data_IF_101001451043
#
_entry.id   IF_101001451043
#
_cell.length_a   1.000
_cell.length_b   1.000
_cell.length_c   1.000
_cell.angle_alpha   90.00
_cell.angle_beta   90.00
_cell.angle_gamma   90.00
#
_symmetry.space_group_name_H-M   'P 1'
#
loop_
_entity.id
_entity.type
_entity.pdbx_description
1 polymer ?
#
# COMPACT_ATOMS: atom_id res chain seq x y z
N UNK A 1 12.89 -18.23 -18.21
CA UNK A 1 11.50 -18.26 -17.29
C UNK A 1 10.96 -17.05 -17.36
N UNK A 2 9.75 -17.00 -18.33
CA UNK A 2 9.44 -15.34 -18.09
C UNK A 2 7.90 -15.69 -17.03
N UNK A 3 7.84 -14.61 -16.45
CA UNK A 3 6.87 -14.93 -15.67
C UNK A 3 5.85 -13.40 -15.97
N UNK A 4 4.14 -13.51 -15.98
CA UNK A 4 3.53 -12.41 -16.31
C UNK A 4 2.95 -12.55 -14.91
N UNK A 5 3.35 -10.91 -14.42
CA UNK A 5 2.47 -10.61 -13.18
C UNK A 5 1.39 -9.59 -13.69
N UNK A 6 0.58 -10.01 -12.54
CA UNK A 6 -0.95 -8.72 -12.66
C UNK A 6 -1.60 -8.74 -12.02
N UNK A 7 -1.79 -7.01 -11.22
CA UNK A 7 -2.65 -6.70 -10.57
C UNK A 7 -3.88 -6.18 -10.83
N UNK A 8 -4.96 -6.92 -11.10
CA UNK A 8 -6.53 -6.82 -11.57
C UNK A 8 -7.02 -5.76 -11.12
N UNK A 9 -7.75 -4.53 -11.71
CA UNK A 9 -7.85 -3.25 -11.35
C UNK A 9 -8.58 -3.20 -12.36
N UNK A 10 -9.74 -1.75 -12.17
CA UNK A 10 -10.09 -1.25 -13.15
C UNK A 10 -8.98 -0.40 -13.95
N UNK A 11 -7.36 0.14 -13.60
CA UNK A 11 -6.90 0.06 -14.27
C UNK A 11 -5.42 -1.07 -13.58
N UNK A 12 -5.20 -2.29 -14.82
CA UNK A 12 -4.85 -3.49 -14.23
C UNK A 12 -3.15 -3.31 -14.70
N UNK A 13 -2.40 -3.42 -13.85
CA UNK A 13 -0.91 -3.15 -13.47
C UNK A 13 -0.56 -4.76 -14.08
N UNK A 14 0.30 -4.54 -15.09
CA UNK A 14 0.88 -5.41 -15.20
C UNK A 14 2.74 -5.61 -15.76
N UNK A 15 3.47 -6.91 -15.14
CA UNK A 15 4.74 -6.82 -15.65
C UNK A 15 4.96 -8.18 -16.53
N UNK A 16 6.45 -8.53 -17.18
CA UNK A 16 7.14 -9.63 -17.51
C UNK A 16 8.98 -9.22 -16.63
N UNK A 17 8.63 -10.60 -16.39
CA UNK A 17 10.28 -11.28 -16.07
C UNK A 17 10.84 -12.05 -16.34
N UNK A 18 11.83 -11.76 -16.94
CA UNK A 18 12.81 -12.89 -17.58
C UNK A 18 13.66 -13.24 -16.75
N UNK A 19 13.97 -14.33 -16.04
CA UNK A 19 15.03 -14.34 -15.35
C UNK A 19 15.67 -14.22 -14.30
N UNK A 20 14.19 -13.12 -13.43
CA UNK A 20 14.45 -12.45 -12.61
C UNK A 20 14.54 -11.19 -13.24
N UNK A 21 14.73 -10.49 -14.20
CA UNK A 21 15.02 -9.17 -14.72
C UNK A 21 13.34 -8.78 -15.22
N UNK A 22 13.40 -7.38 -15.00
CA UNK A 22 12.13 -6.73 -15.60
C UNK A 22 12.56 -6.52 -16.83
N UNK A 23 11.61 -7.07 -17.88
CA UNK A 23 11.84 -7.14 -19.31
C UNK A 23 11.13 -5.83 -19.92
N UNK A 24 8.96 -6.16 -19.17
CA UNK A 24 8.85 -4.56 -19.37
C UNK A 24 7.76 -4.92 -18.22
N UNK A 25 6.98 -3.45 -18.42
CA UNK A 25 6.14 -3.30 -17.46
C UNK A 25 5.35 -2.36 -17.79
N UNK A 26 3.64 -2.02 -17.72
CA UNK A 26 2.85 -1.40 -17.76
C UNK A 26 1.45 -1.67 -17.16
N UNK A 27 0.31 -0.61 -18.11
CA UNK A 27 -0.97 -0.74 -17.41
C UNK A 27 -2.09 -0.83 -18.39
N UNK A 28 -2.94 -1.83 -18.49
CA UNK A 28 -4.35 -1.82 -19.01
C UNK A 28 -5.17 -0.87 -18.67
N UNK A 29 -5.38 0.41 -18.96
CA UNK A 29 -6.27 1.42 -18.42
C UNK A 29 -7.97 0.62 -19.90
N UNK A 30 -8.73 0.47 -19.01
CA UNK A 30 -10.07 0.08 -19.70
C UNK A 30 -10.71 1.41 -20.09
N UNK A 31 -11.34 1.43 -21.25
CA UNK A 31 -12.00 3.18 -21.06
C UNK A 31 -12.99 2.90 -20.25
N UNK A 32 -13.72 4.28 -20.14
CA UNK A 32 -14.92 4.63 -18.99
C UNK A 32 -16.01 4.48 -19.64
N UNK A 33 -16.29 5.33 -20.82
CA UNK A 33 -16.92 5.29 -21.79
C UNK A 33 -17.72 3.65 -22.45
N UNK A 34 -16.78 2.97 -22.16
CA UNK A 34 -17.49 1.81 -22.60
C UNK A 34 -18.14 0.74 -21.66
N UNK A 35 -19.50 0.09 -21.80
CA UNK A 35 -20.68 -0.53 -21.22
C UNK A 35 -19.70 -1.90 -20.56
N UNK A 36 -20.21 -2.35 -19.65
CA UNK A 36 -19.81 -3.69 -18.98
C UNK A 36 -19.21 -4.72 -19.98
N UNK A 37 -19.72 -5.44 -20.96
CA UNK A 37 -19.76 -5.65 -21.44
C UNK A 37 -18.37 -5.58 -22.46
N UNK A 38 -18.17 -4.49 -22.84
CA UNK A 38 -17.40 -4.08 -23.72
C UNK A 38 -16.29 -4.07 -22.92
N UNK A 39 -16.06 -3.94 -21.85
CA UNK A 39 -15.25 -3.50 -20.91
C UNK A 39 -14.17 -4.80 -20.28
N UNK A 40 -15.10 -5.48 -20.29
CA UNK A 40 -14.97 -7.31 -20.11
C UNK A 40 -13.99 -7.80 -21.56
N UNK A 41 -14.47 -7.71 -22.95
CA UNK A 41 -14.13 -7.94 -23.90
C UNK A 41 -13.23 -7.06 -24.39
N UNK A 42 -12.65 -5.97 -24.16
CA UNK A 42 -11.53 -5.36 -24.26
C UNK A 42 -10.65 -5.50 -23.21
N UNK A 43 -10.37 -5.89 -22.13
CA UNK A 43 -10.07 -6.67 -21.11
C UNK A 43 -9.12 -8.27 -21.61
N UNK A 44 -10.06 -8.78 -21.90
CA UNK A 44 -9.93 -10.21 -22.48
C UNK A 44 -9.15 -10.14 -23.74
N UNK A 45 -9.36 -9.01 -24.73
CA UNK A 45 -8.28 -8.95 -25.89
C UNK A 45 -7.13 -8.60 -25.46
N UNK A 46 -6.71 -7.62 -24.30
CA UNK A 46 -5.48 -7.32 -24.20
C UNK A 46 -4.44 -7.91 -22.90
N UNK A 47 -5.31 -9.29 -22.12
CA UNK A 47 -4.53 -10.01 -21.87
C UNK A 47 -4.40 -11.41 -23.16
N UNK A 48 -5.36 -11.70 -24.05
CA UNK A 48 -4.43 -12.45 -25.11
C UNK A 48 -3.55 -11.97 -25.63
N UNK A 49 -3.22 -10.35 -25.86
CA UNK A 49 -2.76 -9.70 -26.59
C UNK A 49 -1.12 -10.13 -25.66
N UNK A 50 -0.59 -10.11 -24.56
CA UNK A 50 -0.09 -9.79 -23.47
C UNK A 50 0.81 -11.60 -23.69
N UNK A 51 -0.41 -12.50 -23.37
CA UNK A 51 -0.22 -13.63 -23.27
C UNK A 51 0.93 -14.54 -24.84
N UNK A 52 0.13 -14.10 -26.01
CA UNK A 52 0.59 -14.03 -27.15
C UNK A 52 2.34 -13.38 -27.40
N UNK A 53 2.46 -12.04 -27.25
CA UNK A 53 3.47 -11.20 -27.50
C UNK A 53 4.45 -11.51 -26.38
N UNK A 54 4.18 -11.90 -25.26
CA UNK A 54 5.10 -12.26 -23.98
C UNK A 54 5.58 -13.90 -24.56
N UNK A 55 4.64 -14.43 -24.38
CA UNK A 55 4.60 -16.20 -24.45
C UNK A 55 5.09 -16.88 -23.14
N UNK A 56 4.80 -16.33 -21.69
CA UNK A 56 4.94 -16.51 -20.21
C UNK A 56 5.03 -17.77 -20.19
N UNK A 57 5.98 -18.54 -19.56
CA UNK A 57 5.82 -19.68 -18.69
C UNK A 57 5.39 -20.11 -17.52
N UNK A 58 4.69 -18.63 -16.43
CA UNK A 58 4.30 -18.81 -15.88
C UNK A 58 3.10 -17.30 -15.96
N UNK A 59 2.25 -17.25 -14.87
CA UNK A 59 1.45 -16.15 -14.65
C UNK A 59 1.13 -16.30 -13.06
N UNK A 60 1.52 -14.37 -12.20
CA UNK A 60 0.96 -14.42 -11.33
C UNK A 60 0.25 -13.41 -10.62
N UNK A 61 -0.90 -13.59 -10.52
CA UNK A 61 -2.25 -12.87 -10.21
C UNK A 61 -2.55 -12.88 -8.69
N UNK A 62 -2.49 -10.83 -8.23
CA UNK A 62 -2.91 -10.78 -7.00
C UNK A 62 -4.51 -11.26 -7.08
N UNK A 63 -4.94 -11.89 -5.74
CA UNK A 63 -5.98 -12.54 -5.41
C UNK A 63 -6.91 -11.67 -4.91
N UNK A 64 -8.43 -11.59 -5.48
CA UNK A 64 -9.10 -10.58 -4.84
C UNK A 64 -10.00 -10.93 -3.26
N UNK A 65 -9.47 -10.64 -2.01
CA UNK A 65 -10.03 -10.42 -0.96
C UNK A 65 -11.51 -9.54 -0.61
N UNK A 66 -12.26 -10.45 0.01
CA UNK A 66 -13.78 -10.46 0.28
C UNK A 66 -13.84 -8.89 1.54
N UNK A 67 -14.29 -7.95 1.25
CA UNK A 67 -14.53 -7.41 2.64
C UNK A 67 -13.57 -5.50 2.53
N UNK A 68 -13.05 -5.46 1.16
CA UNK A 68 -12.45 -4.33 1.37
C UNK A 68 -12.76 -3.62 0.16
N UNK A 69 -13.66 -3.76 -0.66
CA UNK A 69 -14.18 -2.89 -1.98
C UNK A 69 -16.08 -3.07 -1.58
N UNK A 70 -16.78 -2.08 -2.16
CA UNK A 70 -17.87 -1.82 -2.01
C UNK A 70 -18.51 -3.41 -3.13
N UNK A 71 -19.86 -3.52 -2.70
CA UNK A 71 -19.91 -4.87 -3.21
C UNK A 71 -20.14 -4.55 -5.16
N UNK A 72 -20.29 -3.42 -5.64
CA UNK A 72 -20.20 -3.44 -6.87
C UNK A 72 -18.75 -3.44 -7.56
N UNK A 73 -17.87 -3.11 -6.88
CA UNK A 73 -16.49 -3.07 -7.08
C UNK A 73 -16.00 -4.21 -7.45
N UNK A 74 -16.57 -4.81 -6.21
CA UNK A 74 -15.91 -6.67 -6.09
C UNK A 74 -16.85 -7.38 -7.01
N UNK A 75 -17.79 -7.06 -7.73
CA UNK A 75 -18.43 -7.90 -8.69
C UNK A 75 -18.00 -7.78 -9.78
N UNK A 76 -17.83 -6.30 -9.89
CA UNK A 76 -16.65 -6.04 -11.52
C UNK A 76 -15.42 -6.66 -11.66
N UNK A 77 -14.80 -6.57 -10.40
CA UNK A 77 -13.44 -7.37 -10.23
C UNK A 77 -13.15 -8.36 -10.07
N UNK A 78 -14.28 -9.71 -9.77
CA UNK A 78 -14.46 -10.89 -10.14
C UNK A 78 -14.47 -11.52 -11.41
N UNK A 79 -15.23 -10.74 -12.21
CA UNK A 79 -15.25 -11.01 -13.55
C UNK A 79 -14.32 -10.78 -14.17
N UNK A 80 -13.39 -9.73 -14.19
CA UNK A 80 -12.28 -9.77 -14.95
C UNK A 80 -11.18 -10.72 -14.24
N UNK A 81 -11.01 -10.88 -12.95
CA UNK A 81 -10.59 -12.13 -12.15
C UNK A 81 -10.95 -13.09 -13.22
N UNK A 82 -11.27 -13.61 -13.39
CA UNK A 82 -12.55 -14.82 -13.91
C UNK A 82 -11.98 -15.06 -15.21
N UNK A 83 -11.56 -13.79 -16.05
CA UNK A 83 -11.57 -13.37 -17.70
C UNK A 83 -10.38 -13.47 -17.79
N UNK A 84 -9.24 -12.79 -16.84
CA UNK A 84 -7.92 -13.51 -16.75
C UNK A 84 -7.59 -14.68 -16.86
N UNK A 85 -8.45 -15.24 -15.04
CA UNK A 85 -7.74 -16.61 -15.27
C UNK A 85 -7.74 -17.65 -16.23
N UNK A 86 -8.99 -17.26 -16.85
CA UNK A 86 -9.97 -18.51 -17.99
C UNK A 86 -8.77 -18.13 -19.73
N UNK A 87 -8.11 -16.98 -19.25
CA UNK A 87 -6.91 -16.54 -20.31
C UNK A 87 -6.16 -17.38 -20.15
N UNK A 88 -5.42 -17.50 -18.94
CA UNK A 88 -4.05 -17.70 -18.60
C UNK A 88 -4.19 -19.14 -18.58
N UNK A 89 -5.33 -19.71 -18.30
CA UNK A 89 -5.14 -21.26 -17.96
C UNK A 89 -5.08 -21.84 -19.35
N UNK A 90 -5.63 -21.68 -20.20
CA UNK A 90 -5.41 -22.05 -21.80
C UNK A 90 -3.91 -21.82 -22.08
N UNK A 91 -3.67 -20.72 -21.93
CA UNK A 91 -1.94 -20.41 -22.19
C UNK A 91 -0.75 -21.18 -21.61
N UNK A 92 -1.44 -21.17 -20.26
CA UNK A 92 0.01 -22.10 -19.43
C UNK A 92 -0.72 -22.74 -18.39
N UNK A 93 -1.67 -23.46 -18.62
CA UNK A 93 -2.59 -24.38 -17.51
C UNK A 93 -2.51 -23.94 -16.24
N UNK A 94 -1.45 -24.99 -15.57
CA UNK A 94 -1.68 -25.29 -14.06
C UNK A 94 -0.32 -24.37 -13.68
N UNK A 95 0.20 -23.52 -14.54
CA UNK A 95 1.49 -22.12 -14.07
C UNK A 95 1.07 -21.56 -13.92
N UNK A 96 -0.11 -21.19 -12.85
CA UNK A 96 -0.57 -19.80 -12.62
C UNK A 96 -0.48 -20.09 -10.87
N UNK A 97 -0.12 -18.87 -10.18
CA UNK A 97 -0.18 -18.57 -8.70
C UNK A 97 -0.90 -17.45 -8.84
N UNK A 98 -1.59 -17.85 -7.56
CA UNK A 98 -2.49 -16.65 -6.80
C UNK A 98 -1.81 -16.53 -5.50
N UNK A 99 -2.14 -14.92 -5.04
CA UNK A 99 -1.43 -14.38 -3.87
C UNK A 99 -2.53 -13.02 -3.41
N UNK A 100 -2.28 -13.46 -2.40
CA UNK A 100 -2.87 -12.54 -1.57
C UNK A 100 -1.95 -11.49 -1.26
N UNK A 101 -2.69 -10.03 -0.90
CA UNK A 101 -1.95 -9.15 -0.73
C UNK A 101 -0.86 -8.97 0.04
N UNK A 102 -1.15 -9.51 1.34
CA UNK A 102 -0.50 -10.02 2.35
C UNK A 102 0.99 -10.88 1.95
N UNK A 103 0.17 -12.46 1.48
CA UNK A 103 1.66 -13.19 0.61
C UNK A 103 2.71 -12.73 0.09
N UNK A 104 2.15 -11.93 -0.78
CA UNK A 104 3.04 -11.30 -2.17
C UNK A 104 3.79 -10.16 -1.76
N UNK A 105 3.47 -9.20 -0.83
CA UNK A 105 4.37 -8.40 -0.23
C UNK A 105 5.34 -8.72 0.82
N UNK A 106 5.03 -9.69 2.00
CA UNK A 106 5.78 -10.72 3.05
C UNK A 106 7.07 -11.23 2.04
N UNK A 107 6.56 -12.17 0.98
CA UNK A 107 7.77 -12.73 0.30
C UNK A 107 8.51 -12.11 -0.87
N UNK A 108 8.07 -10.65 -1.55
CA UNK A 108 8.59 -9.88 -2.78
C UNK A 108 10.02 -9.96 -2.32
N UNK A 109 10.03 -8.54 -1.79
CA UNK A 109 11.39 -7.94 -1.18
C UNK A 109 11.73 -7.73 0.34
N UNK A 110 13.09 -8.73 0.44
CA UNK A 110 13.01 -8.61 1.97
C UNK A 110 13.05 -6.95 2.50
N UNK A 111 12.97 -5.93 1.93
CA UNK A 111 12.52 -4.81 2.65
C UNK A 111 11.41 -4.68 3.09
N UNK A 112 10.34 -5.51 2.33
CA UNK A 112 9.15 -5.45 2.78
C UNK A 112 7.97 -6.52 3.81
N UNK A 113 7.30 -5.98 4.53
CA UNK A 113 6.34 -6.99 5.26
C UNK A 113 5.14 -6.71 4.65
N UNK A 114 4.06 -8.32 5.02
CA UNK A 114 2.65 -7.94 4.33
C UNK A 114 1.58 -6.75 4.91
N UNK A 115 2.12 -5.88 5.77
CA UNK A 115 1.36 -4.60 6.10
C UNK A 115 1.93 -3.52 4.59
N UNK A 116 3.05 -4.08 3.99
CA UNK A 116 3.80 -2.48 3.51
C UNK A 116 2.85 -1.99 2.48
N UNK A 117 3.51 -0.66 2.65
CA UNK A 117 2.21 0.73 1.76
C UNK A 117 2.63 0.41 0.17
N UNK A 118 2.39 0.91 -0.31
CA UNK A 118 1.89 1.55 -1.74
C UNK A 118 3.43 1.71 -2.30
N UNK A 119 3.47 3.45 -1.66
CA UNK A 119 4.94 3.87 -1.61
C UNK A 119 6.28 3.08 -1.50
N UNK A 120 5.92 1.83 -0.01
CA UNK A 120 6.94 1.15 -0.18
C UNK A 120 7.58 0.24 -1.00
N UNK A 121 6.55 -0.42 -1.65
CA UNK A 121 6.39 -1.46 -2.75
C UNK A 121 7.32 -0.42 -3.64
N UNK A 122 6.88 0.43 -4.33
CA UNK A 122 7.52 1.29 -5.09
C UNK A 122 8.78 1.58 -5.07
N UNK A 123 9.33 2.20 -4.02
CA UNK A 123 10.88 2.05 -3.78
C UNK A 123 11.93 1.19 -3.90
N UNK A 124 10.68 -0.50 -3.04
CA UNK A 124 11.79 -1.42 -3.67
C UNK A 124 11.48 -1.94 -4.38
N UNK A 125 10.71 -1.98 -5.59
CA UNK A 125 11.15 -2.46 -7.43
C UNK A 125 12.09 -1.08 -7.58
N UNK A 126 11.80 0.20 -7.93
CA UNK A 126 13.04 1.17 -8.09
C UNK A 126 14.62 0.64 -8.01
N UNK A 127 15.07 0.27 -6.38
CA UNK A 127 15.97 -0.16 -5.38
C UNK A 127 16.11 -1.21 -6.18
N UNK A 128 15.43 -2.26 -6.15
CA UNK A 128 15.56 -3.65 -6.71
C UNK A 128 16.14 -3.40 -8.46
N UNK A 129 15.22 -3.24 -8.93
CA UNK A 129 15.35 -2.85 -10.62
C UNK A 129 16.12 -1.82 -11.12
N UNK A 130 16.55 -1.24 -10.11
CA UNK A 130 17.31 0.40 -10.63
C UNK A 130 16.81 1.07 -11.68
N UNK A 131 15.11 1.48 -11.47
CA UNK A 131 14.84 2.12 -12.17
C UNK A 131 15.04 3.33 -12.46
N UNK A 132 15.47 4.15 -11.09
CA UNK A 132 15.89 5.60 -10.61
C UNK A 132 17.42 5.28 -10.68
N UNK A 133 17.65 6.80 -10.26
CA UNK A 133 19.35 6.57 -10.21
C UNK A 133 19.62 6.52 -8.70
N UNK A 134 20.69 6.65 -7.67
CA UNK A 134 20.96 6.65 -6.50
C UNK A 134 20.83 7.68 -6.10
N UNK A 135 20.85 8.83 -6.48
CA UNK A 135 20.49 10.54 -5.89
C UNK A 135 19.19 10.49 -5.26
N UNK A 136 18.39 10.07 -6.98
CA UNK A 136 17.13 10.02 -6.14
C UNK A 136 16.45 9.22 -5.41
N UNK A 137 16.94 8.26 -5.24
CA UNK A 137 16.51 7.21 -4.61
C UNK A 137 17.14 7.72 -2.58
N UNK A 138 18.00 8.21 -3.07
CA UNK A 138 18.53 8.51 -1.46
C UNK A 138 17.84 9.79 -0.91
N UNK A 139 17.62 10.62 -1.91
CA UNK A 139 16.62 11.68 -1.38
C UNK A 139 15.13 11.68 -1.28
N UNK A 140 14.68 10.61 -1.77
CA UNK A 140 13.07 9.49 -1.64
C UNK A 140 13.40 9.04 0.34
N UNK A 141 14.45 8.33 0.25
CA UNK A 141 14.50 7.79 1.23
C UNK A 141 14.79 8.44 2.14
N UNK A 142 15.62 9.88 2.27
CA UNK A 142 15.95 10.86 3.21
C UNK A 142 14.25 11.79 3.69
N UNK A 143 13.51 12.34 2.46
CA UNK A 143 12.72 13.05 2.73
C UNK A 143 11.10 11.80 3.98
N UNK A 144 11.57 10.38 3.69
CA UNK A 144 10.66 9.35 4.21
C UNK A 144 10.81 9.04 5.68
N UNK A 145 12.14 8.96 5.98
CA UNK A 145 13.05 8.87 7.21
C UNK A 145 12.86 10.21 8.43
N UNK A 146 12.75 11.44 7.56
CA UNK A 146 12.54 12.76 8.29
C UNK A 146 11.26 12.34 9.03
N UNK A 147 10.04 12.14 8.00
CA UNK A 147 8.74 12.11 8.08
C UNK A 147 8.69 11.13 9.41
N UNK A 148 9.12 9.38 9.01
CA UNK A 148 9.04 8.52 10.36
C UNK A 148 8.99 8.79 11.19
N UNK A 149 10.41 9.68 11.79
CA UNK A 149 10.93 10.19 12.62
C UNK A 149 10.28 11.39 13.18
N UNK A 150 9.39 11.97 12.91
CA UNK A 150 8.79 13.37 13.31
C UNK A 150 7.26 12.42 13.71
N UNK A 151 6.89 11.48 13.06
CA UNK A 151 5.44 10.97 13.16
C UNK A 151 5.80 10.19 14.96
N UNK A 152 7.11 9.32 14.56
CA UNK A 152 7.40 8.34 15.97
C UNK A 152 7.11 9.80 17.36
N UNK A 153 8.15 10.91 17.33
CA UNK A 153 8.11 12.31 18.16
C UNK A 153 6.97 12.42 18.25
N UNK A 154 5.99 12.52 17.40
CA UNK A 154 4.83 12.90 17.89
C UNK A 154 3.87 11.98 18.22
N UNK A 155 4.22 10.65 18.23
CA UNK A 155 2.87 9.55 18.69
C UNK A 155 3.76 9.58 20.32
N UNK A 156 5.48 9.28 20.64
CA UNK A 156 5.41 9.55 22.31
C UNK A 156 5.08 9.64 23.07
N UNK A 157 4.98 11.65 22.17
CA UNK A 157 4.84 13.15 23.10
C UNK A 157 3.21 12.66 23.61
N UNK A 158 1.66 12.19 22.02
CA UNK A 158 0.55 11.92 22.63
C UNK A 158 0.91 10.85 23.65
N UNK A 159 1.17 9.57 23.86
CA UNK A 159 1.05 8.73 24.79
C UNK A 159 1.59 8.83 25.96
N UNK A 160 2.23 10.00 26.43
CA UNK A 160 2.87 10.74 27.38
C UNK A 160 1.57 11.25 28.41
N UNK A 161 1.36 12.37 27.23
CA UNK A 161 0.39 13.35 27.73
C UNK A 161 -0.82 12.74 27.56
N UNK A 162 -1.19 11.49 26.70
CA UNK A 162 -2.79 11.15 27.45
C UNK A 162 -2.16 9.95 28.58
N UNK A 163 -0.90 9.53 28.96
CA UNK A 163 -1.29 8.53 30.00
C UNK A 163 -1.35 9.60 31.51
N UNK A 164 -0.63 10.84 31.04
CA UNK A 164 -0.21 11.79 32.46
C UNK A 164 -1.71 12.52 32.52
N UNK A 165 -2.61 12.61 31.60
CA UNK A 165 -3.93 13.59 31.85
C UNK A 165 -4.93 12.75 32.29
N UNK A 166 -4.65 11.30 31.58
CA UNK A 166 -5.71 10.38 32.47
C UNK A 166 -5.38 9.77 33.72
N UNK A 167 -3.94 9.95 34.12
CA UNK A 167 -3.79 9.82 35.82
C UNK A 167 -4.45 11.16 36.73
N UNK A 168 -3.69 12.08 35.48
CA UNK A 168 -3.98 13.32 36.44
C UNK A 168 -5.32 13.83 36.47
N UNK A 169 -6.33 13.66 35.74
CA UNK A 169 -8.34 13.58 35.78
C UNK A 169 -8.49 12.81 36.84
N UNK A 170 -8.06 11.44 36.87
CA UNK A 170 -8.55 10.39 37.88
C UNK A 170 -8.16 10.78 39.38
N UNK A 171 -7.03 11.55 39.99
CA UNK A 171 -6.39 12.29 40.66
C UNK A 171 -7.23 13.35 41.29
N UNK A 172 -7.31 14.50 40.11
CA UNK A 172 -8.61 15.17 40.55
C UNK A 172 -9.78 14.88 40.55
N UNK A 173 -10.23 13.96 40.44
CA UNK A 173 -11.40 13.18 40.61
C UNK A 173 -11.76 12.55 42.17
N UNK A 174 -10.78 12.05 42.48
CA UNK A 174 -10.45 11.32 43.93
C UNK A 174 -10.20 12.90 45.01
N UNK A 175 -9.38 14.03 44.33
CA UNK A 175 -9.22 14.91 45.45
C UNK A 175 -10.72 16.03 45.50
N UNK A 176 -11.36 16.10 44.22
CA UNK A 176 -12.64 16.83 44.37
C UNK A 176 -13.53 16.17 45.88
N UNK A 177 -13.57 14.71 45.37
CA UNK A 177 -14.98 14.04 46.78
C UNK A 177 -14.65 14.41 48.20
N UNK A 178 -12.76 14.95 48.32
CA UNK A 178 -12.20 15.23 49.47
C UNK A 178 -11.76 17.00 49.77
N UNK A 179 -12.05 17.65 48.76
CA UNK A 179 -12.20 19.17 49.13
C UNK A 179 -13.72 19.52 50.03
N UNK A 180 -12.74 20.60 50.98
CA UNK A 180 -13.87 20.88 51.89
C UNK A 180 -14.01 22.44 51.61
N UNK A 181 -13.63 23.37 50.53
CA UNK A 181 -14.05 24.63 49.96
C UNK A 181 -14.34 24.57 48.56
N UNK A 182 -15.38 25.48 48.51
CA UNK A 182 -16.18 25.98 47.01
C UNK A 182 -14.52 25.93 46.00
N UNK A 183 -13.92 27.07 47.01
CA UNK A 183 -12.92 27.96 45.86
C UNK A 183 -12.15 26.42 45.04
N UNK A 184 -11.04 25.39 46.25
CA UNK A 184 -10.73 24.43 45.72
C UNK A 184 -11.56 23.56 44.71
N UNK A 185 -12.78 23.37 44.32
CA UNK A 185 -12.91 22.55 43.77
C UNK A 185 -13.21 23.08 42.35
N UNK A 186 -13.53 25.01 41.98
CA UNK A 186 -13.42 25.34 41.49
C UNK A 186 -12.44 25.43 40.61
N UNK A 187 -10.91 25.14 41.49
CA UNK A 187 -9.55 25.60 40.92
C UNK A 187 -9.62 24.17 40.17
N UNK A 188 -9.73 23.22 40.47
CA UNK A 188 -9.64 21.54 40.13
C UNK A 188 -10.38 21.52 39.06
N UNK A 189 -11.31 22.16 39.19
CA UNK A 189 -12.45 21.97 37.37
C UNK A 189 -11.94 22.51 36.65
N UNK A 190 -11.01 23.90 36.79
CA UNK A 190 -10.38 24.84 35.57
C UNK A 190 -9.31 24.03 35.49
N UNK A 191 -8.50 23.51 36.34
CA UNK A 191 -7.66 22.72 35.77
C UNK A 191 -7.93 21.21 34.41
N UNK A 192 -8.60 20.99 35.34
CA UNK A 192 -9.21 19.69 34.10
C UNK A 192 -9.64 20.31 33.17
N UNK A 193 -10.38 21.63 32.67
CA UNK A 193 -10.65 22.12 31.31
C UNK A 193 -9.45 22.57 30.56
N UNK A 194 -8.61 22.95 31.27
CA UNK A 194 -7.22 23.59 30.68
C UNK A 194 -6.49 22.18 30.16
N UNK A 195 -6.60 21.28 30.59
CA UNK A 195 -6.09 19.92 30.32
C UNK A 195 -6.93 18.99 29.14
N UNK A 196 -8.01 19.05 29.04
CA UNK A 196 -9.10 18.89 28.12
C UNK A 196 -8.93 19.87 27.01
N UNK A 197 -8.68 20.69 27.08
CA UNK A 197 -8.11 21.68 25.72
C UNK A 197 -7.17 21.42 24.96
N UNK A 198 -5.45 21.48 25.93
CA UNK A 198 -4.71 20.84 25.36
C UNK A 198 -4.64 19.81 24.65
N UNK A 199 -5.05 18.76 25.35
CA UNK A 199 -5.49 17.28 24.71
C UNK A 199 -6.42 17.63 22.79
N UNK A 200 -7.64 18.30 23.22
CA UNK A 200 -7.73 18.83 21.77
C UNK A 200 -7.19 19.27 20.96
N UNK A 201 -5.92 20.34 21.09
CA UNK A 201 -5.11 20.79 20.05
C UNK A 201 -3.81 19.94 19.99
N UNK A 202 -3.58 18.83 20.91
CA UNK A 202 -2.55 17.59 20.01
C UNK A 202 -3.48 16.47 19.33
N UNK A 203 -4.49 16.75 19.48
CA UNK A 203 -5.33 15.80 18.81
C UNK A 203 -5.38 16.53 17.15
N UNK A 204 -5.73 17.90 16.92
CA UNK A 204 -5.40 18.71 16.19
C UNK A 204 -4.45 18.58 15.51
N UNK A 205 -2.92 18.59 16.33
CA UNK A 205 -1.78 18.24 15.36
C UNK A 205 -1.48 17.51 14.76
N UNK A 206 -1.62 16.26 15.02
CA UNK A 206 -1.68 14.58 15.01
C UNK A 206 -2.28 14.60 13.33
N UNK A 207 -3.63 15.03 13.78
CA UNK A 207 -4.05 15.08 12.19
C UNK A 207 -3.32 15.67 11.47
N UNK A 208 -3.36 16.98 11.53
CA UNK A 208 -2.52 17.46 10.88
C UNK A 208 -1.45 16.83 10.12
N UNK A 209 -0.56 16.37 11.12
CA UNK A 209 0.73 15.63 10.69
C UNK A 209 0.18 14.61 10.06
N UNK A 210 -0.66 13.73 10.18
CA UNK A 210 -1.17 12.72 9.36
C UNK A 210 -1.46 12.94 7.67
N UNK A 211 -2.60 14.22 7.39
CA UNK A 211 -2.42 14.59 6.43
C UNK A 211 -1.07 15.22 5.48
N UNK A 212 -0.03 15.99 6.12
CA UNK A 212 1.02 16.10 5.65
C UNK A 212 2.10 14.89 5.41
N UNK A 213 2.10 13.81 6.23
CA UNK A 213 2.26 12.32 5.75
C UNK A 213 1.66 11.74 4.53
N UNK A 214 0.55 11.95 4.41
CA UNK A 214 -0.50 11.76 3.31
C UNK A 214 -0.14 12.32 2.31
N UNK A 215 0.19 12.95 2.08
CA UNK A 215 0.36 14.07 1.39
C UNK A 215 1.87 14.18 0.92
N UNK A 216 3.48 13.84 1.58
CA UNK A 216 4.07 13.46 1.17
C UNK A 216 4.38 11.95 0.24
N UNK A 217 4.12 11.14 0.90
CA UNK A 217 3.42 10.00 0.49
C UNK A 217 2.99 9.93 -1.20
N UNK A 218 2.03 10.88 -1.54
CA UNK A 218 1.77 10.95 -2.58
C UNK A 218 2.67 12.07 -3.70
N UNK A 219 3.41 12.58 -3.25
CA UNK A 219 4.54 13.74 -3.95
C UNK A 219 5.28 12.30 -4.12
N UNK A 220 6.10 11.70 -3.23
CA UNK A 220 7.53 11.07 -3.92
C UNK A 220 6.38 9.69 -4.98
N UNK A 221 5.03 8.98 -4.29
CA UNK A 221 4.94 8.00 -5.93
C UNK A 221 4.47 9.38 -7.02
N UNK A 222 4.38 10.32 -7.01
CA UNK A 222 4.30 11.18 -8.20
C UNK A 222 5.81 11.16 -8.98
N UNK A 223 6.86 11.56 -8.05
CA UNK A 223 7.94 11.80 -8.41
C UNK A 223 8.82 10.53 -8.79
N UNK A 224 8.11 9.44 -8.48
CA UNK A 224 8.39 8.42 -9.13
C UNK A 224 8.08 8.17 -10.22
N UNK A 225 6.72 8.70 -10.69
CA UNK A 225 5.92 7.87 -11.76
C UNK A 225 6.43 8.70 -12.37
N UNK A 226 6.79 10.04 -12.76
CA UNK A 226 7.24 11.06 -13.28
C UNK A 226 9.04 10.60 -13.84
N UNK A 227 9.78 9.71 -12.94
CA UNK A 227 10.97 9.39 -13.61
C UNK A 227 11.31 7.80 -14.30
N UNK A 228 10.48 6.59 -14.47
CA UNK A 228 10.38 5.75 -14.39
C UNK A 228 9.23 5.34 -15.10
N UNK A 229 8.05 5.99 -15.05
CA UNK A 229 6.69 5.64 -15.32
C UNK A 229 5.70 4.78 -14.23
N UNK A 230 6.62 4.47 -13.45
CA UNK A 230 6.18 3.09 -12.36
C UNK A 230 5.00 3.69 -11.54
N UNK A 231 3.67 3.57 -11.59
CA UNK A 231 2.75 3.39 -10.94
C UNK A 231 2.54 2.54 -9.50
N UNK A 232 1.79 2.33 -8.54
CA UNK A 232 1.60 1.62 -7.44
C UNK A 232 1.07 0.49 -8.12
N UNK A 233 -0.14 0.48 -8.90
CA UNK A 233 -0.62 -1.09 -10.02
C UNK A 233 0.59 -1.83 -10.67
N UNK A 234 1.63 -0.79 -11.35
CA UNK A 234 2.45 -1.57 -11.57
C UNK A 234 3.40 -2.02 -10.90
N UNK A 235 3.85 -1.09 -9.66
CA UNK A 235 4.41 -1.69 -9.20
C UNK A 235 4.11 -3.30 -8.09
N UNK A 236 2.76 -3.15 -8.08
CA UNK A 236 2.02 -4.20 -7.01
C UNK A 236 2.45 -5.46 -8.13
N UNK A 237 2.08 -5.08 -9.68
CA UNK A 237 2.20 -5.98 -10.39
C UNK A 237 3.61 -7.00 -10.56
N UNK A 238 4.86 -6.55 -10.30
CA UNK A 238 6.10 -6.80 -10.29
C UNK A 238 6.28 -7.28 -8.85
N UNK A 239 6.03 -6.89 -7.86
CA UNK A 239 6.07 -7.91 -6.30
C UNK A 239 5.56 -9.13 -6.76
N UNK A 240 4.36 -9.13 -7.25
CA UNK A 240 3.70 -10.20 -7.83
C UNK A 240 4.54 -11.31 -8.28
N UNK A 241 4.94 -11.09 -9.13
CA UNK A 241 5.64 -11.87 -10.09
C UNK A 241 7.35 -12.48 -9.71
N UNK A 242 7.90 -11.31 -8.91
CA UNK A 242 8.79 -11.22 -8.52
C UNK A 242 8.78 -12.79 -7.23
N UNK A 243 7.85 -12.41 -6.27
CA UNK A 243 7.33 -13.56 -5.36
C UNK A 243 6.95 -14.83 -5.65
N UNK A 244 6.44 -14.64 -7.23
CA UNK A 244 6.42 -16.11 -7.28
C UNK A 244 7.95 -16.68 -8.44
N UNK A 245 8.81 -15.64 -8.57
CA UNK A 245 10.33 -16.45 -9.16
C UNK A 245 10.97 -16.66 -8.20
N UNK A 246 11.08 -15.68 -7.16
CA UNK A 246 11.53 -16.27 -5.53
C UNK A 246 11.36 -17.77 -5.38
N UNK A 247 10.36 -17.84 -5.55
CA UNK A 247 9.66 -19.60 -5.15
C UNK A 247 9.70 -20.85 -6.15
N UNK A 248 9.84 -20.25 -7.24
CA UNK A 248 10.26 -21.25 -8.64
C UNK A 248 11.89 -21.22 -8.89
N UNK A 249 12.77 -20.67 -8.29
CA UNK A 249 14.32 -20.67 -8.42
C UNK A 249 14.76 -21.44 -7.86
N UNK A 250 15.32 -22.27 -8.16
CA UNK A 250 16.16 -23.55 -7.60
C UNK A 250 17.34 -22.98 -6.34
N UNK A 251 16.77 -23.45 -5.17
CA UNK A 251 17.85 -23.03 -4.28
C UNK A 251 19.08 -23.62 -4.88
N UNK A 252 20.20 -22.52 -4.80
CA UNK A 252 21.29 -22.55 -5.12
C UNK A 252 21.76 -23.29 -3.94
N UNK A 253 21.89 -24.65 -3.96
CA UNK A 253 23.05 -25.76 -3.17
C UNK A 253 24.27 -25.39 -3.16
#
# INVERSE_FOLDING_TARGET
MRILGLDIATNTGYCILNEGKLETYGMLNIPTEMNLLQRIGFFENNIIKLLSDYSPDYVAIEDLIMGISGVKTLSYLSRLSGVALSCCYKKVQNNIALYTPSEWKANSFDDLNGTAKKYEIQIAVCKHFKLIDENTLSSITEKLKGITDNTSSIKKKMEVLSCDTKKYIAFLARKRNGCKTESEKNSFLKQIEENKKAIQIYKKQIDDSKKNIENTYKNISLEIMSKCGLTCDVSDSIGIAYCLWKKLKPSRI
#
